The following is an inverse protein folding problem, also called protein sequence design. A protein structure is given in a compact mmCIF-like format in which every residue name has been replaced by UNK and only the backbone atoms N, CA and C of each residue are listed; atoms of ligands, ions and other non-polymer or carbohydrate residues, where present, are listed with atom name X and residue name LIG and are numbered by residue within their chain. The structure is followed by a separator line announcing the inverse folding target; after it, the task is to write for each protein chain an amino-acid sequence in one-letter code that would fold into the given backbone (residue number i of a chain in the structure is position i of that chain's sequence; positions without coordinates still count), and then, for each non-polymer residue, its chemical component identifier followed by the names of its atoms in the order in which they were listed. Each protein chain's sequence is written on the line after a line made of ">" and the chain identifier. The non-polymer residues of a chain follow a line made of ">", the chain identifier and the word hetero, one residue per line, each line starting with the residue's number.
data_IF_267248577248
#
_entry.id   IF_267248577248
#
_cell.length_a   1.000
_cell.length_b   1.000
_cell.length_c   1.000
_cell.angle_alpha   90.00
_cell.angle_beta   90.00
_cell.angle_gamma   90.00
#
_symmetry.space_group_name_H-M   'P 1'
#
loop_
_entity.id
_entity.type
_entity.pdbx_description
1 polymer ?
#
# COMPACT_ATOMS: atom_id res chain seq x y z
N UNK A 1 -8.25 19.63 -20.65
CA UNK A 1 -8.91 18.88 -21.54
C UNK A 1 -10.59 19.24 -21.78
N UNK A 2 -11.46 18.80 -22.50
CA UNK A 2 -12.65 19.84 -23.11
C UNK A 2 -13.92 19.73 -22.43
N UNK A 3 -13.94 18.03 -21.53
CA UNK A 3 -15.22 17.64 -21.15
C UNK A 3 -15.40 17.93 -19.87
N UNK A 4 -16.48 18.82 -19.54
CA UNK A 4 -16.91 19.72 -18.41
C UNK A 4 -17.44 18.54 -17.54
N UNK A 5 -16.78 18.14 -16.51
CA UNK A 5 -16.78 17.27 -15.47
C UNK A 5 -15.89 18.43 -14.38
N UNK A 6 -16.67 19.51 -13.84
CA UNK A 6 -16.57 20.30 -12.46
C UNK A 6 -15.63 19.84 -11.81
N UNK A 7 -15.82 18.07 -11.25
CA UNK A 7 -14.89 17.89 -10.22
C UNK A 7 -13.28 17.57 -10.86
N UNK A 8 -13.02 17.83 -12.12
CA UNK A 8 -11.78 17.81 -12.55
C UNK A 8 -10.97 18.90 -12.36
N UNK A 9 -11.95 19.84 -12.95
CA UNK A 9 -11.24 21.53 -12.76
C UNK A 9 -10.50 21.97 -11.30
N UNK A 10 -11.28 21.51 -10.64
CA UNK A 10 -11.10 21.73 -9.12
C UNK A 10 -9.75 20.95 -8.71
N UNK A 11 -9.17 19.90 -9.34
CA UNK A 11 -8.47 19.13 -8.87
C UNK A 11 -6.69 19.54 -9.17
N UNK A 12 -6.97 20.35 -11.33
CA UNK A 12 -5.94 20.77 -11.36
C UNK A 12 -5.63 22.12 -10.87
N UNK A 13 -6.71 22.73 -10.24
CA UNK A 13 -7.01 24.24 -9.65
C UNK A 13 -5.99 23.89 -7.84
N UNK A 14 -6.14 23.04 -7.47
CA UNK A 14 -5.59 22.48 -6.22
C UNK A 14 -3.63 22.04 -6.39
N UNK A 15 -4.18 21.38 -7.32
CA UNK A 15 -2.32 20.73 -7.93
C UNK A 15 -1.50 22.29 -8.36
N UNK A 16 -2.02 23.23 -9.02
CA UNK A 16 -1.26 24.28 -9.51
C UNK A 16 -0.95 24.97 -8.40
N UNK A 17 -2.04 25.45 -7.30
CA UNK A 17 -1.73 26.04 -6.26
C UNK A 17 -0.60 25.33 -5.24
N UNK A 18 -0.73 23.79 -4.95
CA UNK A 18 0.49 22.95 -4.71
C UNK A 18 1.67 23.28 -5.32
N UNK A 19 2.09 23.82 -6.19
CA UNK A 19 3.02 23.58 -7.09
C UNK A 19 3.67 24.98 -6.83
N UNK A 20 2.91 25.86 -7.20
CA UNK A 20 3.27 27.39 -6.33
C UNK A 20 4.14 27.54 -5.39
N UNK A 21 3.77 27.15 -3.87
CA UNK A 21 4.99 26.69 -3.06
C UNK A 21 6.21 26.38 -3.37
N UNK A 22 6.25 25.18 -3.86
CA UNK A 22 7.39 24.58 -4.58
C UNK A 22 8.58 24.60 -5.62
N UNK A 23 7.78 25.92 -6.29
CA UNK A 23 8.21 26.00 -8.05
C UNK A 23 7.98 27.60 -7.72
N UNK A 24 9.35 28.31 -8.23
CA UNK A 24 9.26 30.18 -8.46
C UNK A 24 8.67 30.01 -9.62
N UNK A 25 9.02 29.13 -10.49
CA UNK A 25 8.25 28.88 -11.75
C UNK A 25 6.78 29.32 -11.53
N UNK A 26 6.04 28.26 -11.15
CA UNK A 26 4.78 28.40 -10.68
C UNK A 26 4.00 29.27 -10.04
N UNK A 27 4.63 30.00 -9.27
CA UNK A 27 4.61 30.80 -8.33
C UNK A 27 4.34 32.13 -9.04
N UNK A 28 5.37 32.42 -10.17
CA UNK A 28 4.99 33.40 -10.51
C UNK A 28 4.10 33.21 -11.98
N UNK A 29 4.22 31.82 -12.68
CA UNK A 29 3.28 31.44 -13.23
C UNK A 29 1.70 31.71 -13.09
N UNK A 30 1.27 32.06 -11.86
CA UNK A 30 -0.22 31.10 -11.41
C UNK A 30 -0.07 32.62 -10.73
N UNK A 31 0.73 33.14 -9.50
CA UNK A 31 0.47 34.21 -8.47
C UNK A 31 1.02 35.66 -9.13
N UNK A 32 1.40 35.85 -9.95
CA UNK A 32 1.69 36.71 -10.50
C UNK A 32 1.61 36.97 -11.93
N UNK A 33 1.15 36.35 -12.77
CA UNK A 33 1.05 36.03 -13.92
C UNK A 33 -0.61 36.86 -14.30
N UNK A 34 -0.78 36.93 -15.87
CA UNK A 34 -1.63 37.83 -16.09
C UNK A 34 -3.49 37.53 -15.69
N UNK A 35 -4.06 37.85 -14.83
CA UNK A 35 -5.41 37.89 -14.21
C UNK A 35 -6.77 37.90 -15.88
N UNK A 36 -6.39 37.99 -16.95
CA UNK A 36 -7.17 37.45 -17.96
C UNK A 36 -7.33 36.60 -18.43
N UNK A 37 -6.35 35.38 -17.97
CA UNK A 37 -6.50 34.21 -17.86
C UNK A 37 -7.11 33.63 -17.79
N UNK A 38 -8.61 33.18 -18.58
CA UNK A 38 -9.84 32.64 -17.77
C UNK A 38 -9.63 31.37 -17.00
N UNK A 39 -8.73 31.09 -15.95
CA UNK A 39 -8.77 30.15 -15.03
C UNK A 39 -7.83 28.49 -15.64
N UNK A 40 -7.35 29.07 -17.24
CA UNK A 40 -7.01 28.00 -18.49
C UNK A 40 -5.50 28.83 -18.38
N UNK A 41 -4.69 27.29 -17.98
CA UNK A 41 -3.02 27.24 -17.85
C UNK A 41 -2.57 26.53 -18.64
N UNK A 42 -1.70 26.23 -19.49
CA UNK A 42 -1.51 25.15 -20.65
C UNK A 42 0.30 25.45 -20.58
N UNK A 43 0.81 24.08 -20.32
CA UNK A 43 2.37 23.74 -20.36
C UNK A 43 2.49 23.04 -21.47
N UNK A 44 3.58 24.22 -22.33
CA UNK A 44 4.07 23.41 -23.38
C UNK A 44 4.93 22.11 -22.93
N UNK A 45 4.78 21.29 -22.29
CA UNK A 45 6.03 20.22 -21.71
C UNK A 45 5.23 18.80 -22.15
N UNK A 46 6.34 17.72 -22.25
CA UNK A 46 5.65 16.15 -22.20
C UNK A 46 4.97 15.48 -21.22
N UNK A 47 3.54 15.40 -21.18
CA UNK A 47 2.74 14.71 -20.15
C UNK A 47 3.38 13.64 -19.56
N UNK A 48 3.82 12.64 -20.51
CA UNK A 48 4.07 11.55 -19.79
C UNK A 48 5.56 12.17 -18.62
N UNK A 49 6.29 12.76 -18.98
CA UNK A 49 8.10 13.59 -18.31
C UNK A 49 7.54 13.86 -16.78
N UNK A 50 6.17 14.81 -17.18
CA UNK A 50 5.33 15.91 -16.18
C UNK A 50 4.29 14.91 -15.73
N UNK A 51 4.11 13.47 -15.86
CA UNK A 51 3.00 12.96 -14.98
C UNK A 51 4.58 12.14 -13.88
N UNK A 52 5.31 11.19 -14.66
CA UNK A 52 6.32 10.91 -13.75
C UNK A 52 7.13 11.82 -12.84
N UNK A 53 7.03 13.34 -12.95
CA UNK A 53 7.96 14.13 -12.05
C UNK A 53 6.69 13.96 -10.41
N UNK A 54 5.25 14.54 -11.25
CA UNK A 54 4.34 14.53 -10.15
C UNK A 54 4.24 12.98 -9.27
N UNK A 55 4.38 12.33 -10.11
CA UNK A 55 4.70 10.80 -9.49
C UNK A 55 6.20 10.84 -8.09
N UNK A 56 6.90 11.49 -8.42
CA UNK A 56 8.13 11.69 -7.76
C UNK A 56 8.02 12.88 -6.70
N UNK A 57 7.09 13.65 -7.00
CA UNK A 57 6.93 14.51 -5.72
C UNK A 57 5.98 14.39 -5.31
N UNK A 58 5.01 13.67 -5.88
CA UNK A 58 3.89 13.06 -5.06
C UNK A 58 3.48 11.42 -4.75
N UNK A 59 4.61 10.70 -4.29
CA UNK A 59 4.87 9.47 -4.59
C UNK A 59 3.25 8.92 -3.64
N UNK A 60 2.67 9.40 -2.81
CA UNK A 60 1.40 9.23 -2.11
C UNK A 60 0.07 8.94 -3.49
N UNK A 61 0.40 9.89 -4.60
CA UNK A 61 -1.37 9.91 -5.48
C UNK A 61 -0.34 8.23 -6.33
N UNK A 62 -0.52 7.67 -6.80
CA UNK A 62 -0.63 6.49 -7.54
C UNK A 62 -0.58 6.57 -9.02
N UNK A 63 0.15 6.20 -9.93
CA UNK A 63 0.98 6.63 -11.10
C UNK A 63 -0.31 7.05 -12.03
N UNK A 64 -0.19 8.30 -12.74
CA UNK A 64 -0.91 8.67 -14.03
C UNK A 64 -0.34 7.87 -14.62
N UNK A 65 -0.77 7.04 -14.78
CA UNK A 65 -0.36 5.36 -16.08
C UNK A 65 -1.26 6.11 -16.91
N UNK A 66 -0.67 6.82 -18.03
CA UNK A 66 -1.08 7.61 -19.40
C UNK A 66 -0.71 6.39 -20.06
N UNK A 67 0.02 5.20 -20.37
CA UNK A 67 0.57 3.95 -21.15
C UNK A 67 1.51 3.16 -19.93
N UNK A 68 1.28 1.89 -20.28
CA UNK A 68 2.28 0.65 -19.76
C UNK A 68 3.44 0.62 -19.78
N UNK A 69 4.10 1.32 -21.00
CA UNK A 69 5.53 1.09 -21.11
C UNK A 69 6.11 2.82 -21.61
N UNK A 70 5.46 3.34 -21.06
CA UNK A 70 5.96 5.20 -21.90
C UNK A 70 6.24 5.22 -20.04
N UNK A 71 7.54 5.14 -20.04
CA UNK A 71 8.33 5.87 -18.44
C UNK A 71 9.49 7.08 -19.41
N UNK A 72 9.64 8.23 -19.11
CA UNK A 72 10.20 9.11 -19.11
C UNK A 72 11.73 8.80 -18.81
N UNK A 73 13.14 9.13 -19.65
CA UNK A 73 14.33 8.77 -19.56
C UNK A 73 14.64 9.46 -17.74
N UNK A 74 15.02 9.14 -16.69
CA UNK A 74 16.23 10.21 -15.72
C UNK A 74 16.21 11.89 -15.97
N UNK A 75 17.02 11.79 -17.35
CA UNK A 75 17.67 12.79 -17.87
C UNK A 75 16.38 13.81 -18.26
N UNK A 76 15.35 13.20 -19.16
CA UNK A 76 14.49 14.10 -19.31
C UNK A 76 13.28 14.71 -18.61
N UNK A 77 13.46 13.97 -16.91
CA UNK A 77 12.90 14.03 -15.53
C UNK A 77 13.82 15.15 -14.93
N UNK A 78 14.94 14.77 -15.13
CA UNK A 78 15.62 16.23 -14.49
C UNK A 78 15.76 17.35 -15.14
N UNK A 79 15.74 17.35 -16.49
CA UNK A 79 15.72 18.43 -17.15
C UNK A 79 14.49 19.42 -17.08
N UNK A 80 13.27 18.70 -17.19
CA UNK A 80 11.88 18.83 -16.76
C UNK A 80 11.81 19.72 -15.32
N UNK A 81 12.65 19.01 -14.31
CA UNK A 81 12.68 19.67 -12.87
C UNK A 81 13.29 20.84 -12.74
N UNK A 82 14.30 21.09 -13.38
CA UNK A 82 14.96 22.00 -13.37
C UNK A 82 14.61 22.96 -14.33
N UNK A 83 14.29 23.06 -15.48
CA UNK A 83 13.40 23.74 -16.17
C UNK A 83 12.03 24.75 -15.27
N UNK A 84 11.09 23.55 -14.91
CA UNK A 84 10.22 23.93 -13.86
C UNK A 84 10.82 24.45 -12.38
N UNK A 85 12.02 24.73 -12.20
CA UNK A 85 12.94 24.89 -10.75
C UNK A 85 11.98 23.96 -9.92
N UNK A 86 11.64 22.74 -9.96
CA UNK A 86 11.07 22.27 -8.73
C UNK A 86 12.04 21.40 -7.77
N UNK A 87 12.70 22.38 -7.37
CA UNK A 87 13.97 22.49 -6.32
C UNK A 87 13.92 20.91 -5.29
N UNK A 88 12.38 20.38 -5.05
CA UNK A 88 12.27 19.05 -4.37
C UNK A 88 12.53 18.06 -4.95
N UNK A 89 11.65 18.07 -6.46
CA UNK A 89 12.14 16.55 -7.27
C UNK A 89 13.44 16.87 -7.63
N UNK A 90 14.24 17.35 -8.14
CA UNK A 90 15.38 17.55 -8.31
C UNK A 90 16.75 16.99 -7.14
N UNK A 91 16.47 17.29 -5.92
CA UNK A 91 16.74 16.45 -4.99
C UNK A 91 16.35 14.95 -4.57
N UNK A 92 15.03 14.73 -4.71
CA UNK A 92 14.85 13.48 -4.51
C UNK A 92 15.38 12.93 -5.97
N UNK A 93 15.43 13.19 -7.29
CA UNK A 93 15.59 12.89 -8.34
C UNK A 93 17.44 11.95 -8.13
N UNK A 94 17.97 13.16 -7.13
CA UNK A 94 19.25 12.86 -7.05
C UNK A 94 19.75 12.32 -5.39
N UNK A 95 18.66 11.91 -4.91
CA UNK A 95 19.15 11.20 -3.53
C UNK A 95 19.97 10.01 -3.29
N UNK A 96 19.56 9.17 -4.27
CA UNK A 96 19.94 7.48 -3.92
C UNK A 96 20.22 7.44 -5.85
N UNK A 97 21.27 8.03 -6.19
CA UNK A 97 21.94 8.31 -8.07
C UNK A 97 23.37 8.53 -7.38
N UNK A 98 23.89 8.02 -8.34
CA UNK A 98 25.25 8.21 -8.46
C UNK A 98 25.32 9.26 -9.72
N UNK A 99 26.17 9.85 -9.53
CA UNK A 99 26.73 11.59 -10.55
C UNK A 99 27.18 10.17 -11.21
N UNK A 100 26.40 10.57 -12.94
CA UNK A 100 26.86 10.36 -13.82
C UNK A 100 27.37 11.56 -14.77
N UNK A 101 28.31 11.23 -15.93
CA UNK A 101 28.82 12.31 -16.58
C UNK A 101 27.62 13.29 -17.45
N UNK A 102 26.34 12.18 -17.89
CA UNK A 102 25.12 12.92 -18.45
C UNK A 102 24.72 13.65 -17.15
N UNK A 103 24.38 13.63 -15.78
CA UNK A 103 23.58 13.98 -14.70
C UNK A 103 24.61 15.56 -14.47
N UNK A 104 26.13 15.22 -14.77
CA UNK A 104 26.80 16.42 -14.14
C UNK A 104 26.51 17.53 -15.37
N UNK A 105 26.58 17.23 -16.71
CA UNK A 105 26.10 18.15 -17.75
C UNK A 105 24.87 18.41 -17.84
N UNK A 106 24.17 18.10 -17.65
CA UNK A 106 22.53 18.68 -17.50
C UNK A 106 22.05 19.26 -16.15
N UNK A 107 23.32 19.54 -15.47
CA UNK A 107 23.24 20.37 -14.12
C UNK A 107 23.77 21.19 -14.64
N UNK A 108 24.67 21.45 -15.02
CA UNK A 108 25.95 22.69 -15.62
C UNK A 108 25.18 23.30 -16.58
N UNK A 109 24.46 22.98 -17.49
CA UNK A 109 23.65 23.69 -18.43
C UNK A 109 22.58 24.42 -17.79
N UNK A 110 21.65 23.86 -16.66
CA UNK A 110 21.25 24.66 -15.83
C UNK A 110 21.24 25.57 -14.86
N UNK A 111 22.95 25.65 -15.11
CA UNK A 111 23.43 26.23 -14.22
C UNK A 111 23.38 25.63 -12.41
N UNK A 112 23.05 24.96 -11.89
CA UNK A 112 22.72 23.99 -10.72
C UNK A 112 23.34 22.87 -10.14
N UNK A 113 24.75 22.44 -11.12
CA UNK A 113 25.50 22.36 -10.72
C UNK A 113 25.98 22.14 -9.07
N UNK A 114 26.39 23.46 -8.78
CA UNK A 114 26.89 24.32 -7.37
C UNK A 114 26.15 23.64 -6.36
N UNK A 115 24.44 23.93 -6.41
CA UNK A 115 23.30 24.34 -5.73
C UNK A 115 23.17 22.42 -4.98
N UNK A 116 23.43 21.45 -6.11
CA UNK A 116 23.19 20.08 -6.43
C UNK A 116 24.21 19.25 -6.17
N UNK A 117 25.44 19.68 -5.67
CA UNK A 117 26.97 18.61 -5.76
C UNK A 117 26.66 18.16 -4.32
N UNK A 118 26.26 18.39 -3.22
CA UNK A 118 26.14 18.16 -1.94
C UNK A 118 25.19 16.82 -1.96
N UNK A 119 24.30 16.51 -2.59
CA UNK A 119 23.14 15.52 -2.62
C UNK A 119 24.22 14.18 -3.54
N UNK A 120 25.40 14.05 -3.79
CA UNK A 120 26.47 13.45 -3.93
C UNK A 120 27.51 12.37 -3.06
N UNK A 121 27.48 11.08 -3.56
CA UNK A 121 28.61 10.90 -1.98
C UNK A 121 30.13 11.39 -2.13
N UNK A 122 30.38 11.66 -1.04
CA UNK A 122 31.79 11.94 -1.13
C UNK A 122 33.03 11.46 -1.87
N UNK A 123 32.97 10.34 -2.30
CA UNK A 123 33.49 9.14 -3.00
C UNK A 123 33.79 9.24 -4.42
N UNK A 124 33.47 10.52 -5.04
CA UNK A 124 32.94 10.58 -6.11
C UNK A 124 33.72 11.64 -6.62
N UNK A 125 34.20 12.75 -6.12
CA UNK A 125 34.58 14.25 -6.18
C UNK A 125 35.99 13.99 -6.81
N UNK A 126 36.97 12.54 -6.97
CA UNK A 126 38.21 12.55 -7.39
C UNK A 126 38.44 11.73 -8.65
N UNK A 127 37.31 10.85 -9.19
CA UNK A 127 37.60 10.44 -10.20
C UNK A 127 36.69 10.51 -11.30
N UNK A 128 36.09 11.50 -11.57
CA UNK A 128 35.71 12.06 -13.19
C UNK A 128 36.24 13.29 -13.00
N UNK A 129 37.39 13.37 -13.42
CA UNK A 129 38.23 14.92 -14.41
C UNK A 129 37.59 15.25 -15.50
N UNK A 130 36.00 15.69 -14.98
CA UNK A 130 35.38 16.73 -15.85
C UNK A 130 35.99 18.05 -15.47
N UNK A 131 36.96 18.45 -16.49
CA UNK A 131 37.94 19.48 -16.36
C UNK A 131 37.23 20.42 -16.19
N UNK A 132 37.71 20.73 -14.91
CA UNK A 132 37.28 22.13 -14.53
C UNK A 132 37.78 23.47 -15.53
N UNK A 133 38.46 23.19 -15.98
CA UNK A 133 38.99 23.74 -17.44
C UNK A 133 38.07 24.06 -18.57
N UNK A 134 37.02 23.22 -19.09
CA UNK A 134 36.40 23.04 -19.95
C UNK A 134 34.85 24.42 -19.76
N UNK A 135 34.94 24.73 -18.58
CA UNK A 135 33.68 25.38 -17.91
C UNK A 135 34.30 27.17 -17.85
N UNK A 136 35.70 27.55 -18.08
CA UNK A 136 35.72 28.58 -17.66
C UNK A 136 35.32 29.98 -19.22
N UNK A 137 35.03 29.09 -20.47
CA UNK A 137 34.54 29.65 -21.62
C UNK A 137 33.26 30.78 -21.44
N UNK A 138 32.30 30.15 -20.81
CA UNK A 138 30.80 31.41 -20.15
C UNK A 138 31.30 32.22 -19.08
N UNK A 139 31.22 33.39 -19.68
CA UNK A 139 31.19 34.90 -18.80
C UNK A 139 30.83 34.50 -17.13
N UNK A 140 31.49 34.98 -16.10
CA UNK A 140 31.52 35.10 -14.68
C UNK A 140 29.80 36.29 -14.61
N UNK A 141 28.89 35.33 -14.55
CA UNK A 141 27.66 36.16 -14.61
C UNK A 141 28.28 35.87 -13.09
N UNK A 142 27.10 37.40 -12.33
CA UNK A 142 27.12 37.74 -10.91
C UNK A 142 26.29 36.67 -10.37
N UNK A 143 26.99 36.10 -9.69
CA UNK A 143 26.25 35.19 -8.32
C UNK A 143 25.40 36.24 -7.74
N UNK A 144 24.02 35.57 -7.95
CA UNK A 144 22.88 35.56 -7.51
C UNK A 144 23.01 34.75 -5.75
N UNK A 145 24.21 35.20 -5.14
CA UNK A 145 23.92 34.37 -3.44
C UNK A 145 22.82 35.01 -2.60
N UNK A 146 22.06 35.35 -3.10
CA UNK A 146 20.74 35.64 -2.02
C UNK A 146 19.56 35.18 -1.88
N UNK A 147 19.06 34.37 -3.22
CA UNK A 147 17.55 33.99 -2.89
C UNK A 147 17.52 32.56 -3.23
N UNK A 148 18.55 31.51 -3.85
CA UNK A 148 18.42 30.35 -4.32
C UNK A 148 18.07 29.22 -3.07
N UNK A 149 19.15 29.54 -1.87
CA UNK A 149 18.93 28.59 -0.77
C UNK A 149 17.96 29.05 0.66
N UNK A 150 17.46 30.51 0.25
CA UNK A 150 16.32 30.73 1.08
C UNK A 150 15.05 30.05 0.77
N UNK A 151 14.33 29.47 2.06
CA UNK A 151 12.80 28.32 1.98
C UNK A 151 12.41 29.63 1.21
N UNK A 152 11.98 29.50 -0.02
CA UNK A 152 10.72 30.70 -0.81
C UNK A 152 9.57 30.93 0.65
N UNK A 153 9.63 32.50 0.50
CA UNK A 153 9.16 33.25 1.67
C UNK A 153 7.92 32.47 1.20
N UNK A 154 7.49 32.10 1.83
CA UNK A 154 6.18 31.57 2.09
C UNK A 154 5.15 32.62 2.53
N UNK A 155 4.47 33.50 1.15
CA UNK A 155 3.82 35.04 1.70
C UNK A 155 2.89 34.45 2.73
N UNK A 156 2.54 34.74 3.91
CA UNK A 156 1.86 34.38 5.45
C UNK A 156 0.54 34.57 4.79
N UNK A 157 0.38 35.42 3.25
CA UNK A 157 -0.52 35.25 2.60
C UNK A 157 -1.21 34.40 1.51
N UNK A 158 -1.51 32.87 1.47
CA UNK A 158 -1.71 32.32 0.53
C UNK A 158 -3.41 32.99 0.35
N UNK A 159 -3.48 33.25 -0.85
CA UNK A 159 -5.13 33.57 -1.43
C UNK A 159 -6.52 33.30 -1.23
N UNK A 160 -6.11 31.59 -0.35
CA UNK A 160 -6.94 30.87 0.27
C UNK A 160 -6.83 29.86 1.72
N UNK A 161 -5.63 30.74 2.03
CA UNK A 161 -5.47 30.74 3.61
C UNK A 161 -6.45 30.61 4.58
N UNK A 162 -6.83 29.93 5.50
CA UNK A 162 -7.48 29.01 6.61
C UNK A 162 -7.19 28.91 8.04
N UNK A 163 -7.73 29.11 9.14
CA UNK A 163 -7.31 29.23 9.88
C UNK A 163 -7.62 27.75 10.43
N UNK A 164 -6.77 27.09 10.93
CA UNK A 164 -6.89 25.36 11.55
C UNK A 164 -6.64 25.09 12.97
N UNK A 165 -7.57 24.91 14.11
CA UNK A 165 -7.46 24.42 15.40
C UNK A 165 -6.99 23.08 15.34
N UNK A 166 -5.65 22.54 16.25
CA UNK A 166 -5.92 20.79 16.85
C UNK A 166 -5.00 21.08 18.28
N UNK A 167 -5.39 20.62 19.15
CA UNK A 167 -5.09 20.43 20.48
C UNK A 167 -5.52 22.08 21.28
N UNK A 168 -5.79 23.25 20.49
CA UNK A 168 -6.15 24.22 21.18
C UNK A 168 -4.86 24.99 20.36
N UNK A 169 -4.09 24.23 19.71
CA UNK A 169 -2.99 25.30 18.83
C UNK A 169 -3.56 25.52 17.16
N UNK A 170 -3.46 27.26 17.02
CA UNK A 170 -3.87 27.67 15.69
C UNK A 170 -3.38 27.65 14.92
N UNK A 171 -3.42 26.73 13.25
CA UNK A 171 -2.06 26.75 11.89
C UNK A 171 -2.51 27.78 11.29
N UNK A 172 -1.75 28.05 10.13
CA UNK A 172 -2.30 28.86 8.91
C UNK A 172 -2.22 28.02 7.99
N UNK A 173 -3.05 27.55 7.30
CA UNK A 173 -2.51 26.63 6.15
C UNK A 173 -3.37 26.68 4.69
N UNK A 174 -2.96 26.64 4.01
CA UNK A 174 -3.75 26.69 2.33
C UNK A 174 -5.14 25.57 2.60
N UNK A 175 -6.10 25.93 2.34
CA UNK A 175 -7.39 25.20 2.48
C UNK A 175 -7.13 24.25 1.13
N UNK A 176 -6.70 24.70 0.09
CA UNK A 176 -7.03 24.01 -1.79
C UNK A 176 -5.63 22.63 -1.19
N UNK A 177 -4.15 23.16 -0.47
CA UNK A 177 -3.32 21.63 0.13
C UNK A 177 -4.22 20.95 0.57
N UNK A 178 -4.59 21.69 1.71
CA UNK A 178 -5.53 20.43 2.45
C UNK A 178 -6.72 19.65 1.90
N UNK A 179 -8.06 20.62 0.95
CA UNK A 179 -8.70 19.62 0.11
C UNK A 179 -7.87 18.87 -0.91
N UNK A 180 -6.93 18.95 -1.38
CA UNK A 180 -6.01 18.40 -2.23
C UNK A 180 -5.88 17.06 -1.88
N UNK A 181 -5.46 16.80 -0.64
CA UNK A 181 -4.93 15.60 -0.01
C UNK A 181 -6.25 14.84 0.65
N UNK A 182 -7.52 15.44 0.78
CA UNK A 182 -8.53 14.79 1.71
C UNK A 182 -9.58 15.41 0.99
N UNK A 183 -10.63 14.87 0.59
CA UNK A 183 -11.86 14.93 0.58
C UNK A 183 -12.71 15.51 1.71
N UNK A 184 -12.78 14.87 2.37
CA UNK A 184 -13.15 15.16 4.07
C UNK A 184 -12.99 16.27 4.58
N UNK A 185 -11.25 16.88 4.53
CA UNK A 185 -11.00 18.07 4.95
C UNK A 185 -12.09 19.17 3.96
N UNK A 186 -11.35 18.77 2.31
CA UNK A 186 -12.29 20.08 1.65
C UNK A 186 -14.02 20.01 1.70
N UNK A 187 -14.26 19.07 1.94
CA UNK A 187 -15.84 19.39 2.76
C UNK A 187 -16.22 19.77 3.79
N UNK A 188 -15.27 19.85 4.63
CA UNK A 188 -15.32 20.00 6.01
C UNK A 188 -15.08 21.53 5.95
N UNK A 189 -13.93 22.18 4.86
CA UNK A 189 -13.44 23.88 4.66
C UNK A 189 -14.75 24.44 4.03
N UNK A 190 -15.16 23.72 2.89
CA UNK A 190 -16.48 24.65 2.33
C UNK A 190 -17.50 24.53 2.85
N UNK A 191 -17.85 23.69 4.15
CA UNK A 191 -18.47 23.56 4.91
C UNK A 191 -17.85 25.02 5.85
N UNK A 192 -17.03 24.98 6.43
CA UNK A 192 -16.85 25.92 7.42
C UNK A 192 -16.80 27.27 7.04
N UNK A 193 -16.76 27.13 4.96
CA UNK A 193 -16.27 28.59 4.54
C UNK A 193 -16.42 30.32 4.90
N UNK A 194 -17.50 30.09 5.90
CA UNK A 194 -18.06 31.13 6.67
C UNK A 194 -17.93 31.31 8.14
N UNK A 195 -17.21 30.79 8.78
CA UNK A 195 -16.94 31.13 10.24
C UNK A 195 -15.25 31.96 10.49
N UNK A 196 -15.56 32.77 10.93
CA UNK A 196 -14.13 33.68 11.61
C UNK A 196 -13.79 32.81 12.67
N UNK A 197 -13.96 31.48 13.15
CA UNK A 197 -13.41 30.35 14.04
C UNK A 197 -12.43 29.51 12.95
N UNK A 198 -11.39 28.98 13.85
CA UNK A 198 -10.49 28.20 13.52
C UNK A 198 -11.54 26.81 13.14
N UNK A 199 -10.93 25.75 12.15
CA UNK A 199 -11.64 24.69 11.94
C UNK A 199 -10.79 23.63 12.51
N UNK A 200 -11.59 23.20 13.77
CA UNK A 200 -11.34 22.20 14.84
C UNK A 200 -10.99 20.73 13.98
N UNK A 201 -9.83 20.18 14.02
CA UNK A 201 -9.32 18.82 13.90
C UNK A 201 -9.10 17.60 14.82
N UNK A 202 -9.80 16.57 14.97
CA UNK A 202 -10.02 15.83 16.05
C UNK A 202 -8.81 14.46 15.81
N UNK A 203 -7.40 15.33 15.83
CA UNK A 203 -6.02 14.56 15.83
C UNK A 203 -5.13 14.91 16.98
N UNK A 204 -4.16 14.15 16.77
CA UNK A 204 -2.83 14.75 17.60
C UNK A 204 -2.07 15.75 17.01
N UNK A 205 -1.38 16.78 17.93
CA UNK A 205 -0.72 17.79 17.31
C UNK A 205 0.22 17.19 15.93
N UNK A 206 1.64 16.29 16.71
CA UNK A 206 2.00 15.44 16.17
C UNK A 206 1.58 14.85 14.64
N UNK A 207 1.03 14.46 14.80
CA UNK A 207 0.23 13.54 13.75
C UNK A 207 -0.21 14.78 12.54
N UNK A 208 -0.83 15.41 13.10
CA UNK A 208 -1.51 16.88 11.93
C UNK A 208 0.27 17.25 11.42
N UNK A 209 1.26 17.78 12.37
CA UNK A 209 2.34 18.32 11.73
C UNK A 209 3.10 17.70 10.52
N UNK A 210 3.08 16.18 11.04
CA UNK A 210 3.64 15.39 9.69
C UNK A 210 2.62 14.86 8.79
N UNK A 211 1.47 15.16 9.13
CA UNK A 211 0.45 15.49 7.58
C UNK A 211 1.21 16.70 6.89
N UNK A 212 1.21 17.43 7.71
CA UNK A 212 1.10 19.14 6.91
C UNK A 212 2.90 18.86 6.31
N UNK A 213 3.77 18.65 7.17
CA UNK A 213 5.02 18.19 6.22
C UNK A 213 4.82 16.82 5.11
N UNK A 214 4.52 15.78 5.08
CA UNK A 214 4.37 15.64 3.98
C UNK A 214 3.43 15.88 3.38
N UNK A 215 2.26 16.67 3.16
CA UNK A 215 1.81 17.19 2.51
C UNK A 215 2.54 17.94 1.12
N UNK A 216 3.55 18.76 1.97
CA UNK A 216 4.73 19.31 1.23
C UNK A 216 5.89 18.55 0.78
N UNK A 217 5.52 17.14 0.30
CA UNK A 217 6.76 16.22 -0.12
C UNK A 217 7.52 15.72 1.48
N UNK A 218 7.75 16.82 2.13
CA UNK A 218 8.33 16.06 3.45
C UNK A 218 7.92 14.58 3.61
N UNK A 219 7.75 13.65 3.49
CA UNK A 219 7.55 12.63 4.06
C UNK A 219 8.39 11.82 5.03
N UNK A 220 8.36 12.07 6.62
CA UNK A 220 8.46 11.02 7.56
C UNK A 220 9.23 9.74 7.10
N UNK A 221 10.88 9.66 7.88
CA UNK A 221 10.83 7.96 7.02
C UNK A 221 10.05 7.13 8.54
N UNK A 222 9.77 7.08 9.15
CA UNK A 222 9.21 6.22 10.33
C UNK A 222 7.66 6.90 10.19
N UNK A 223 6.56 5.49 10.86
CA UNK A 223 5.10 6.08 10.95
C UNK A 223 5.08 5.67 12.58
N UNK A 224 3.85 6.16 12.65
CA UNK A 224 3.02 5.67 14.41
C UNK A 224 1.86 4.71 14.10
N UNK A 225 1.84 4.40 15.09
CA UNK A 225 0.14 3.91 15.07
C UNK A 225 -0.64 5.14 15.03
N UNK A 226 -0.30 6.26 15.95
CA UNK A 226 -1.21 7.05 16.20
C UNK A 226 -1.16 7.87 14.62
N UNK A 227 -0.43 8.21 14.32
CA UNK A 227 -0.27 8.73 12.99
C UNK A 227 -0.62 7.86 11.74
N UNK A 228 -1.07 6.99 11.63
CA UNK A 228 -2.02 5.86 10.61
C UNK A 228 -3.09 6.36 11.30
N UNK A 229 -3.73 5.98 12.04
CA UNK A 229 -5.13 6.15 13.15
C UNK A 229 -5.61 7.84 12.61
N UNK A 230 -4.39 9.08 12.90
CA UNK A 230 -5.10 10.22 12.59
C UNK A 230 -5.12 10.31 10.66
N UNK A 231 -4.67 9.74 10.00
CA UNK A 231 -4.65 9.71 8.58
C UNK A 231 -6.30 9.60 8.08
N UNK A 232 -7.14 8.18 9.01
CA UNK A 232 -7.89 7.70 8.62
C UNK A 232 -8.94 8.75 8.93
N UNK A 233 -8.99 9.64 10.02
CA UNK A 233 -9.39 10.61 10.44
C UNK A 233 -9.79 11.76 9.71
N UNK A 234 -8.55 12.29 8.99
CA UNK A 234 -8.32 13.71 8.63
C UNK A 234 -8.70 13.06 6.63
N UNK A 235 -9.46 11.73 6.85
CA UNK A 235 -9.51 11.25 5.21
C UNK A 235 -7.98 11.28 4.41
N UNK A 236 -6.89 11.19 4.90
CA UNK A 236 -5.81 11.25 3.72
C UNK A 236 -5.49 10.34 3.44
N UNK A 237 -6.65 9.02 2.68
CA UNK A 237 -6.46 7.82 1.97
C UNK A 237 -5.14 7.61 1.46
N UNK A 238 -4.45 8.76 0.28
CA UNK A 238 -3.37 8.50 -0.31
C UNK A 238 -2.28 8.29 0.74
N UNK A 239 -2.16 9.12 1.30
CA UNK A 239 -1.05 9.11 2.20
C UNK A 239 -0.95 7.77 3.34
N UNK A 240 -1.98 7.24 3.89
CA UNK A 240 -2.64 5.52 4.22
C UNK A 240 -1.79 4.79 3.87
N UNK A 241 -2.65 4.81 2.01
CA UNK A 241 -2.16 3.83 1.41
C UNK A 241 -0.30 3.43 0.94
N UNK A 242 0.12 5.16 0.38
CA UNK A 242 1.48 5.18 0.59
C UNK A 242 2.05 4.20 1.97
N UNK A 243 1.93 4.92 3.20
CA UNK A 243 2.70 4.12 4.36
C UNK A 243 2.79 2.75 4.39
N UNK A 244 1.04 1.92 3.91
CA UNK A 244 1.05 0.92 4.15
C UNK A 244 1.37 0.03 3.55
N UNK A 245 1.97 0.72 2.16
CA UNK A 245 2.34 -0.42 0.99
C UNK A 245 4.45 0.18 1.38
N UNK A 246 4.81 1.06 2.01
CA UNK A 246 5.90 1.00 2.36
C UNK A 246 6.03 -0.08 3.80
N UNK A 247 5.54 0.36 4.58
CA UNK A 247 5.21 -1.16 5.48
C UNK A 247 5.28 -2.48 5.04
N UNK A 248 4.60 -2.89 4.18
CA UNK A 248 4.49 -4.29 3.27
C UNK A 248 6.04 -4.43 3.32
N UNK A 249 6.48 -3.58 2.29
CA UNK A 249 8.13 -3.73 1.65
C UNK A 249 9.04 -3.67 3.11
N UNK A 250 9.05 -3.08 4.54
CA UNK A 250 9.87 -2.80 5.26
C UNK A 250 9.52 -4.50 6.10
N UNK A 251 8.39 -4.72 6.36
CA UNK A 251 7.93 -6.12 6.54
C UNK A 251 8.44 -7.56 6.15
N UNK A 252 8.85 -7.30 4.50
CA UNK A 252 9.09 -8.44 3.55
C UNK A 252 10.69 -8.62 3.84
N UNK A 253 11.44 -7.75 4.31
CA UNK A 253 12.63 -7.54 4.92
C UNK A 253 13.10 -7.50 6.17
N UNK A 254 11.95 -7.62 6.73
CA UNK A 254 12.88 -7.68 8.20
C UNK A 254 12.64 -9.15 8.99
N UNK A 255 13.84 -9.37 9.99
CA UNK A 255 13.75 -10.36 10.43
C UNK A 255 12.70 -11.28 11.19
N UNK A 256 12.27 -12.20 11.31
CA UNK A 256 11.18 -12.66 12.01
C UNK A 256 10.77 -12.53 12.91
N UNK A 257 11.58 -12.61 14.13
CA UNK A 257 11.81 -11.78 15.31
C UNK A 257 11.42 -10.45 15.85
N UNK A 258 11.79 -9.51 14.43
CA UNK A 258 11.03 -8.23 14.55
C UNK A 258 9.68 -8.10 13.99
N UNK A 259 9.43 -8.87 12.65
CA UNK A 259 8.44 -9.21 11.82
C UNK A 259 7.21 -8.81 12.89
N UNK A 260 7.33 -9.96 14.04
CA UNK A 260 6.47 -10.56 14.58
C UNK A 260 5.59 -9.03 15.46
N UNK A 261 6.63 -8.23 15.93
CA UNK A 261 6.44 -7.29 17.11
C UNK A 261 5.70 -6.02 16.23
N UNK A 262 6.27 -5.89 15.13
CA UNK A 262 5.87 -5.10 14.56
C UNK A 262 4.55 -5.09 13.14
N UNK A 263 4.00 -6.62 13.37
CA UNK A 263 2.52 -6.88 12.84
C UNK A 263 1.37 -6.95 13.62
N UNK A 264 1.68 -7.34 15.67
CA UNK A 264 1.10 -6.73 16.22
C UNK A 264 0.58 -5.32 16.24
N UNK A 265 1.34 -4.56 16.48
CA UNK A 265 1.32 -3.24 15.98
C UNK A 265 0.19 -2.42 15.33
N UNK A 266 0.62 -3.31 13.83
CA UNK A 266 -0.63 -3.08 13.08
C UNK A 266 -2.28 -3.68 12.95
N UNK A 267 -1.82 -5.12 13.47
CA UNK A 267 -3.20 -5.62 13.77
C UNK A 267 -3.66 -4.55 15.14
N UNK A 268 -3.12 -4.32 16.11
CA UNK A 268 -3.85 -3.04 16.77
C UNK A 268 -4.70 -2.10 16.05
N UNK A 269 -3.60 -1.77 15.40
CA UNK A 269 -4.11 -0.49 14.28
C UNK A 269 -5.71 -0.82 13.98
N UNK A 270 -5.63 -2.09 12.69
CA UNK A 270 -6.89 -2.45 11.80
C UNK A 270 -7.66 -2.61 13.35
N UNK A 271 -7.74 -3.28 14.53
CA UNK A 271 -8.94 -3.97 15.34
C UNK A 271 -9.40 -2.03 15.91
N UNK A 272 -9.14 -0.96 16.35
CA UNK A 272 -9.64 0.31 16.18
C UNK A 272 -10.49 0.72 15.13
N UNK A 273 -10.13 -0.16 14.12
CA UNK A 273 -11.37 0.84 12.96
C UNK A 273 -12.94 0.05 13.03
N UNK A 274 -13.28 1.12 12.56
CA UNK A 274 -14.98 0.96 12.30
C UNK A 274 -15.43 0.54 10.97
N UNK A 275 -13.95 0.08 10.43
CA UNK A 275 -14.35 -0.58 9.01
C UNK A 275 -12.98 -1.17 9.07
N UNK A 276 -13.07 -2.62 8.46
CA UNK A 276 -11.43 -3.04 8.38
C UNK A 276 -11.39 -3.20 6.89
N UNK A 277 -9.94 -2.51 6.76
CA UNK A 277 -8.91 -2.73 4.93
C UNK A 277 -8.97 -4.12 5.06
N UNK A 278 -9.86 -4.91 4.72
CA UNK A 278 -9.84 -6.54 4.71
C UNK A 278 -8.51 -6.67 3.47
N UNK A 279 -7.89 -5.72 2.55
CA UNK A 279 -7.27 -6.08 1.71
C UNK A 279 -5.30 -5.87 1.92
N UNK A 280 -5.92 -4.36 2.76
CA UNK A 280 -4.29 -4.24 3.58
C UNK A 280 -3.91 -5.02 4.74
N UNK A 281 -5.32 -5.40 5.84
CA UNK A 281 -5.04 -6.66 6.50
C UNK A 281 -4.22 -8.07 6.01
N UNK A 282 -5.26 -8.45 4.61
CA UNK A 282 -5.45 -10.04 4.27
C UNK A 282 -3.50 -9.87 4.02
N UNK A 283 -3.08 -8.74 3.52
CA UNK A 283 -1.26 -9.01 2.62
C UNK A 283 -0.91 -8.84 3.49
N UNK A 284 -1.00 -7.96 5.03
CA UNK A 284 -0.10 -7.87 6.25
C UNK A 284 0.17 -9.49 6.75
N UNK A 285 -1.15 -10.28 7.10
CA UNK A 285 -1.06 -11.15 7.61
C UNK A 285 -0.40 -12.68 6.87
N UNK A 286 -1.01 -12.28 5.50
CA UNK A 286 -0.43 -13.33 4.42
C UNK A 286 1.43 -13.41 4.30
N UNK A 287 1.71 -12.08 4.77
CA UNK A 287 2.68 -12.22 4.52
C UNK A 287 3.91 -13.29 5.85
N UNK A 288 2.64 -13.60 6.64
CA UNK A 288 3.81 -14.48 7.74
C UNK A 288 4.11 -15.92 7.44
N UNK A 289 4.97 -16.44 8.14
CA UNK A 289 4.87 -18.14 8.05
C UNK A 289 3.90 -18.43 9.28
N UNK A 290 3.46 -19.37 9.00
CA UNK A 290 2.68 -20.38 10.02
C UNK A 290 3.27 -20.11 11.84
N UNK A 291 4.66 -20.25 11.62
CA UNK A 291 5.52 -20.17 13.23
C UNK A 291 5.09 -18.61 13.79
N UNK A 292 5.50 -17.75 12.83
CA UNK A 292 5.31 -15.99 12.93
C UNK A 292 3.67 -15.77 13.45
N UNK A 293 2.40 -16.51 12.53
CA UNK A 293 1.49 -16.24 12.76
C UNK A 293 0.83 -17.07 14.20
N UNK A 294 1.78 -18.26 14.57
CA UNK A 294 1.37 -18.35 15.99
C UNK A 294 1.74 -17.92 16.93
N UNK A 295 3.43 -17.07 16.68
CA UNK A 295 3.72 -16.53 17.41
C UNK A 295 3.37 -15.07 17.64
N UNK A 296 2.16 -14.24 16.79
CA UNK A 296 1.22 -13.55 16.98
C UNK A 296 0.09 -13.80 17.37
N UNK A 297 -0.39 -14.47 16.73
CA UNK A 297 -1.98 -15.28 17.98
C UNK A 297 -1.98 -15.59 19.09
N UNK A 298 -0.50 -16.04 19.65
CA UNK A 298 -0.73 -16.21 21.46
C UNK A 298 0.24 -14.89 22.50
N UNK A 299 0.50 -14.09 21.25
CA UNK A 299 0.13 -12.59 21.91
C UNK A 299 -0.80 -11.55 21.96
N UNK A 300 -1.85 -12.01 20.54
CA UNK A 300 -3.19 -11.29 20.42
C UNK A 300 -4.20 -12.27 20.27
N UNK A 301 -4.49 -12.29 21.15
CA UNK A 301 -6.26 -13.07 21.33
C UNK A 301 -7.10 -12.99 20.69
N UNK A 302 -7.52 -11.71 20.46
CA UNK A 302 -8.51 -10.70 20.15
C UNK A 302 -8.52 -10.16 19.06
N UNK A 303 -7.83 -11.06 18.11
CA UNK A 303 -7.84 -10.29 16.22
C UNK A 303 -9.23 -10.51 15.75
N UNK A 304 -9.57 -9.42 15.07
CA UNK A 304 -11.00 -8.97 14.44
C UNK A 304 -11.77 -10.11 13.75
N UNK A 305 -13.01 -10.82 13.95
CA UNK A 305 -13.61 -12.03 13.97
C UNK A 305 -14.06 -12.30 12.41
N UNK A 306 -13.58 -11.23 11.11
CA UNK A 306 -13.26 -11.67 10.16
C UNK A 306 -11.39 -12.48 9.72
N UNK A 307 -11.02 -13.11 10.88
CA UNK A 307 -9.72 -14.47 11.11
C UNK A 307 -10.48 -15.32 11.81
N UNK A 308 -11.44 -16.18 10.60
CA UNK A 308 -11.35 -17.14 10.19
C UNK A 308 -9.81 -17.33 9.61
N UNK A 309 -9.01 -17.83 10.02
CA UNK A 309 -8.28 -17.88 8.96
C UNK A 309 -8.73 -18.86 7.69
N UNK A 310 -8.66 -18.77 6.51
CA UNK A 310 -9.24 -19.98 5.32
C UNK A 310 -8.06 -20.48 5.48
N UNK A 311 -8.09 -21.52 6.37
CA UNK A 311 -6.94 -22.77 6.52
C UNK A 311 -7.07 -23.11 5.01
N UNK A 312 -7.03 -23.12 3.73
CA UNK A 312 -6.57 -23.60 2.66
C UNK A 312 -4.99 -24.21 2.73
N UNK A 313 -4.65 -24.11 3.52
CA UNK A 313 -3.57 -24.94 4.23
C UNK A 313 -3.31 -25.35 5.82
N UNK A 314 -4.32 -26.70 6.09
CA UNK A 314 -3.76 -27.88 7.59
C UNK A 314 -4.66 -26.94 8.72
N UNK A 315 -6.37 -27.03 8.59
CA UNK A 315 -6.69 -27.48 9.56
C UNK A 315 -6.80 -28.87 9.97
N UNK A 316 -5.83 -29.56 10.76
CA UNK A 316 -6.22 -31.17 11.45
C UNK A 316 -6.94 -30.40 12.66
N UNK A 317 -8.21 -30.16 12.34
CA UNK A 317 -9.72 -30.34 13.04
C UNK A 317 -9.90 -31.80 12.56
N UNK A 318 -10.10 -32.71 13.28
CA UNK A 318 -10.50 -33.88 12.37
C UNK A 318 -12.07 -33.70 12.70
N UNK A 319 -13.03 -33.05 11.79
CA UNK A 319 -13.82 -33.45 11.31
C UNK A 319 -14.10 -34.82 11.43
N UNK A 320 -14.19 -35.28 12.41
CA UNK A 320 -14.34 -37.09 12.62
C UNK A 320 -16.39 -37.16 11.71
N UNK A 321 -16.24 -37.70 10.73
CA UNK A 321 -18.13 -38.34 10.49
C UNK A 321 -17.99 -39.77 10.89
N UNK A 322 -19.16 -40.09 11.39
CA UNK A 322 -19.47 -41.46 11.85
C UNK A 322 -20.05 -42.11 10.54
N UNK A 323 -19.96 -43.14 10.00
CA UNK A 323 -20.78 -44.20 8.62
C UNK A 323 -21.22 -45.13 9.36
N UNK A 324 -22.15 -45.74 8.73
CA UNK A 324 -23.20 -47.08 9.54
C UNK A 324 -22.70 -48.35 8.45
N UNK A 325 -22.65 -49.33 9.29
CA UNK A 325 -22.13 -50.85 8.15
C UNK A 325 -23.24 -51.54 8.47
N UNK A 326 -23.75 -52.05 7.54
CA UNK A 326 -24.54 -52.88 8.07
C UNK A 326 -24.17 -54.41 7.03
N UNK A 327 -24.64 -55.31 7.99
CA UNK A 327 -23.89 -57.05 6.79
C UNK A 327 -25.28 -57.65 6.77
N UNK A 328 -24.98 -58.38 5.82
CA UNK A 328 -26.11 -59.09 5.29
C UNK A 328 -26.96 -60.29 6.50
N UNK A 329 -25.72 -60.67 7.42
CA UNK A 329 -26.16 -61.25 8.62
C UNK A 329 -26.96 -60.48 9.30
N UNK A 330 -27.47 -59.35 9.39
CA UNK A 330 -27.67 -58.53 10.19
C UNK A 330 -27.09 -57.66 11.17
N UNK A 331 -26.25 -57.90 11.68
CA UNK A 331 -24.84 -56.69 12.09
C UNK A 331 -25.03 -55.95 11.99
N UNK A 332 -24.83 -54.73 12.43
CA UNK A 332 -24.79 -53.20 12.52
C UNK A 332 -23.35 -52.99 13.32
N UNK A 333 -22.32 -52.18 12.68
CA UNK A 333 -21.83 -51.15 13.25
C UNK A 333 -21.39 -49.99 12.73
N UNK A 334 -21.04 -48.96 13.89
CA UNK A 334 -20.91 -47.52 13.40
C UNK A 334 -19.34 -47.19 13.15
N UNK A 335 -18.42 -46.72 11.86
CA UNK A 335 -17.34 -46.35 11.95
C UNK A 335 -16.85 -45.06 12.02
N UNK A 336 -16.31 -44.65 12.58
CA UNK A 336 -15.64 -43.32 12.98
C UNK A 336 -14.37 -43.29 11.89
N UNK A 337 -14.64 -41.78 10.38
CA UNK A 337 -13.79 -41.58 9.92
C UNK A 337 -13.52 -40.35 10.10
N UNK A 338 -12.29 -39.78 9.24
CA UNK A 338 -12.07 -38.56 9.44
C UNK A 338 -12.43 -38.10 8.19
N UNK A 339 -12.96 -36.95 8.17
CA UNK A 339 -13.19 -35.85 6.39
C UNK A 339 -12.96 -35.51 6.25
N UNK A 340 -11.26 -36.06 5.76
CA UNK A 340 -9.97 -35.55 5.00
C UNK A 340 -10.53 -36.34 3.44
N UNK A 341 -10.07 -35.42 2.88
CA UNK A 341 -10.11 -35.56 1.50
C UNK A 341 -9.27 -36.84 0.70
N UNK A 342 -9.05 -37.81 1.70
CA UNK A 342 -8.12 -38.60 1.21
C UNK A 342 -8.25 -39.78 1.84
N UNK A 343 -9.73 -40.00 2.51
CA UNK A 343 -9.95 -41.14 3.22
C UNK A 343 -10.38 -42.52 2.02
N UNK A 344 -9.52 -43.76 1.65
CA UNK A 344 -10.20 -44.17 0.85
C UNK A 344 -10.55 -45.88 1.14
N UNK A 345 -11.31 -46.13 -0.06
CA UNK A 345 -12.60 -47.64 0.56
C UNK A 345 -11.61 -48.16 0.62
N UNK A 346 -10.53 -48.79 0.61
CA UNK A 346 -9.44 -49.66 1.16
C UNK A 346 -9.64 -49.42 2.66
N UNK A 347 -9.15 -47.98 3.39
CA UNK A 347 -9.05 -47.57 4.68
C UNK A 347 -10.45 -48.18 5.36
N UNK A 348 -11.52 -47.91 5.23
CA UNK A 348 -12.46 -47.75 5.27
C UNK A 348 -12.74 -50.00 5.28
N UNK A 349 -12.15 -49.98 4.85
CA UNK A 349 -12.53 -51.94 4.95
C UNK A 349 -11.38 -52.20 5.93
N UNK A 350 -9.80 -52.15 6.52
CA UNK A 350 -9.36 -52.20 7.25
C UNK A 350 -10.60 -51.99 8.90
N UNK A 351 -10.69 -50.48 8.63
CA UNK A 351 -12.08 -50.25 9.74
C UNK A 351 -13.09 -51.14 10.19
N UNK A 352 -13.49 -51.67 9.23
CA UNK A 352 -14.43 -52.69 9.17
C UNK A 352 -13.98 -53.97 9.41
N UNK A 353 -12.63 -54.79 8.88
CA UNK A 353 -11.83 -55.35 9.61
C UNK A 353 -11.54 -55.45 11.00
N UNK A 354 -10.99 -54.32 11.72
CA UNK A 354 -11.16 -54.31 13.15
C UNK A 354 -12.07 -54.16 14.21
N UNK A 355 -13.75 -53.66 13.52
CA UNK A 355 -14.31 -54.31 14.24
C UNK A 355 -15.38 -55.29 14.11
N UNK A 356 -15.07 -56.12 12.66
CA UNK A 356 -16.05 -56.84 12.73
C UNK A 356 -15.50 -58.39 12.42
N UNK A 357 -14.50 -58.27 12.43
CA UNK A 357 -13.35 -59.48 11.83
C UNK A 357 -12.79 -60.17 10.75
N UNK A 358 -14.11 -59.53 9.19
CA UNK A 358 -13.87 -60.06 8.30
C UNK A 358 -12.67 -58.89 7.63
N UNK A 359 -11.99 -59.86 6.45
CA UNK A 359 -10.41 -59.80 6.02
C UNK A 359 -11.06 -58.97 4.88
N UNK A 360 -9.83 -57.67 5.06
CA UNK A 360 -10.58 -56.45 3.63
C UNK A 360 -10.52 -57.32 2.21
N UNK A 361 -9.93 -58.31 1.98
CA UNK A 361 -10.01 -59.11 0.48
C UNK A 361 -11.38 -59.42 0.67
N UNK A 362 -12.04 -59.77 1.56
CA UNK A 362 -13.25 -60.68 2.04
C UNK A 362 -14.38 -59.78 1.75
N UNK A 363 -14.05 -58.46 1.81
CA UNK A 363 -15.06 -57.75 1.99
C UNK A 363 -15.90 -56.46 0.68
N UNK A 364 -17.15 -56.55 0.53
CA UNK A 364 -17.45 -55.83 -0.55
C UNK A 364 -18.22 -55.36 0.04
N UNK A 365 -18.20 -53.76 -0.32
CA UNK A 365 -18.98 -52.43 0.38
C UNK A 365 -19.67 -52.10 -0.67
N UNK A 366 -21.55 -52.03 -0.72
CA UNK A 366 -22.29 -51.10 -1.67
C UNK A 366 -22.59 -50.20 -0.48
N UNK A 367 -22.85 -48.97 -1.83
CA UNK A 367 -23.58 -47.38 -1.09
C UNK A 367 -24.13 -46.88 -2.15
N UNK A 368 -25.29 -46.38 -2.12
CA UNK A 368 -26.32 -45.87 -3.13
C UNK A 368 -26.68 -47.40 -4.59
N UNK A 369 -26.60 -48.37 -4.18
CA UNK A 369 -26.74 -49.25 -5.64
C UNK A 369 -25.30 -49.44 -5.88
N UNK A 370 -24.21 -48.61 -5.64
CA UNK A 370 -22.72 -49.17 -6.57
C UNK A 370 -21.60 -50.23 -5.50
N UNK A 371 -21.01 -50.91 -5.91
CA UNK A 371 -20.07 -51.67 -5.32
C UNK A 371 -18.60 -50.55 -5.01
N UNK A 372 -18.11 -50.35 -4.17
CA UNK A 372 -17.04 -49.44 -3.81
C UNK A 372 -16.04 -49.99 -4.26
N UNK A 373 -14.91 -49.04 -4.75
CA UNK A 373 -13.06 -50.25 -5.34
C UNK A 373 -12.43 -49.21 -4.76
N UNK A 374 -11.42 -50.36 -4.09
CA UNK A 374 -10.32 -49.80 -3.30
C UNK A 374 -9.54 -48.79 -3.33
N UNK A 375 -9.73 -48.45 -4.61
CA UNK A 375 -8.51 -47.43 -5.06
C UNK A 375 -9.48 -46.39 -5.36
N UNK A 376 -10.26 -45.60 -4.64
CA UNK A 376 -11.23 -44.58 -4.55
C UNK A 376 -11.27 -44.14 -3.27
N UNK A 377 -11.59 -42.65 -3.31
CA UNK A 377 -12.52 -41.97 -1.62
C UNK A 377 -13.71 -41.88 -1.39
N UNK A 378 -13.52 -41.89 -0.01
CA UNK A 378 -15.08 -41.37 0.08
C UNK A 378 -16.18 -40.62 -0.56
N UNK A 379 -15.08 -39.62 -0.67
CA UNK A 379 -15.05 -38.13 -1.62
C UNK A 379 -15.79 -38.75 -2.80
N UNK A 380 -14.85 -39.47 -3.86
CA UNK A 380 -15.48 -40.12 -5.01
C UNK A 380 -17.15 -40.55 -4.94
N UNK A 381 -17.53 -41.57 -4.08
CA UNK A 381 -18.80 -41.78 -3.86
C UNK A 381 -19.92 -41.01 -2.95
N UNK A 382 -19.23 -39.71 -3.05
CA UNK A 382 -20.17 -38.58 -1.98
C UNK A 382 -20.72 -39.52 -0.93
N UNK A 383 -20.04 -40.27 0.14
CA UNK A 383 -20.19 -40.65 1.24
C UNK A 383 -20.08 -39.47 2.68
N UNK A 384 -21.23 -39.26 2.85
CA UNK A 384 -21.38 -38.06 3.98
C UNK A 384 -21.69 -38.69 5.54
N UNK A 385 -21.53 -37.81 6.71
CA UNK A 385 -22.07 -38.20 7.66
C UNK A 385 -23.19 -39.35 7.88
N UNK A 386 -23.48 -40.16 8.90
CA UNK A 386 -24.72 -41.33 8.62
C UNK A 386 -25.01 -41.77 7.53
N UNK A 387 -24.19 -41.98 6.16
CA UNK A 387 -24.53 -42.69 5.05
C UNK A 387 -24.25 -44.42 5.73
N UNK A 388 -25.16 -44.69 4.91
CA UNK A 388 -25.38 -46.67 5.71
C UNK A 388 -24.59 -47.14 4.25
N UNK A 389 -23.32 -48.09 4.48
CA UNK A 389 -23.07 -48.90 3.78
C UNK A 389 -23.64 -50.45 3.57
N UNK A 390 -23.65 -51.01 2.71
CA UNK A 390 -24.02 -52.56 2.97
C UNK A 390 -22.98 -53.26 2.63
N UNK A 391 -22.42 -54.22 3.68
CA UNK A 391 -21.33 -55.55 3.64
C UNK A 391 -21.72 -56.68 3.12
N UNK A 392 -21.18 -57.16 2.08
CA UNK A 392 -21.68 -58.61 1.52
C UNK A 392 -19.97 -58.89 1.75
N UNK A 393 -19.87 -60.32 2.58
CA UNK A 393 -19.12 -60.98 2.73
C UNK A 393 -18.80 -61.87 1.42
N UNK A 394 -17.66 -62.05 0.89
CA UNK A 394 -17.41 -63.16 -0.48
C UNK A 394 -16.87 -64.35 0.44
N UNK A 395 -17.64 -65.30 0.50
CA UNK A 395 -17.14 -66.76 0.70
C UNK A 395 -16.10 -67.05 -0.39
N UNK A 396 -15.00 -67.48 0.27
CA UNK A 396 -14.27 -68.43 -0.72
C UNK A 396 -15.05 -69.62 -1.10
N UNK A 397 -15.22 -70.04 -2.51
CA UNK A 397 -15.09 -71.78 -3.32
C UNK A 397 -13.66 -72.14 -2.03
N UNK A 398 -14.16 -73.17 -1.32
CA UNK A 398 -12.82 -73.54 -0.97
C UNK A 398 -11.75 -74.47 -1.83
#
# INVERSE_FOLDING_TARGET
>A
NKNGSHSRAGWLYGLLQYLSPHSPFFYDYFINGDPHRNGWFELDVDPHTFGDLLDIIYPCFKKTNCCQECSSSFIDRLDLALELKLRWAVRRLLSDVMCTEEIARTLIEHNAYETYKECFPKQYSTRTHLSYEAVKGTTRMKRDDSDDLAPMVLSTEFPDAIYASVEGITFLVSSSTLGLHSEKLRDKIRAGARLPDPIKFDVGLQSFTTFLKASIGILPPEWSRQFLDDLIVLGATHFYDYYMDKIKRDLSRLPSKFKTKAVIALLSHYRNQSKLDRPNFDAVTGSLSNEEMKGVVSQCPYLPGSMKIDNRAETQQHDRFCISVRSLSGEHCSITLDRGVHTTIEHVKMLIHGAMGSAPDQQRLIYAGRQLADGRTCGDYNIQTGATLHLIPRMRGC
#
